data_IF_482913790449
#
_entry.id   IF_482913790449
#
_cell.length_a   1.000
_cell.length_b   1.000
_cell.length_c   1.000
_cell.angle_alpha   90.00
_cell.angle_beta   90.00
_cell.angle_gamma   90.00
#
_symmetry.space_group_name_H-M   'P 1'
#
loop_
_entity.id
_entity.type
_entity.pdbx_description
1 polymer ?
#
# COMPACT_ATOMS: atom_id res chain seq x y z
N UNK A 1 -3.83 13.20 -3.05
CA UNK A 1 -3.79 11.73 -2.75
C UNK A 1 -4.46 11.29 -1.35
N UNK A 2 -5.83 11.19 -1.84
CA UNK A 2 -6.32 10.22 -0.93
C UNK A 2 -6.02 8.89 -0.41
N UNK A 3 -5.68 8.86 0.96
CA UNK A 3 -4.99 7.74 0.94
C UNK A 3 -5.66 7.32 2.11
N UNK A 4 -6.24 5.84 2.28
CA UNK A 4 -7.14 5.26 3.23
C UNK A 4 -6.25 4.76 4.44
N UNK A 5 -6.91 5.14 5.50
CA UNK A 5 -6.43 4.97 6.47
C UNK A 5 -5.63 3.44 6.83
N UNK A 6 -4.60 3.11 7.28
CA UNK A 6 -4.41 1.33 7.62
C UNK A 6 -5.74 0.86 8.73
N UNK A 7 -6.31 1.91 9.68
CA UNK A 7 -7.54 1.47 10.05
C UNK A 7 -8.76 1.86 9.89
N UNK A 8 -8.88 1.86 8.82
CA UNK A 8 -10.20 3.10 8.35
C UNK A 8 -11.54 1.69 8.44
N UNK A 9 -11.55 0.74 8.87
CA UNK A 9 -12.64 0.08 9.20
C UNK A 9 -13.40 0.82 10.59
N UNK A 10 -12.25 0.75 11.21
CA UNK A 10 -12.16 0.49 12.74
C UNK A 10 -12.15 1.80 13.31
N UNK A 11 -11.80 2.96 12.96
CA UNK A 11 -11.19 3.86 13.28
C UNK A 11 -12.84 5.50 13.27
N UNK A 12 -13.06 6.27 13.74
CA UNK A 12 -14.19 7.27 13.57
C UNK A 12 -15.51 6.54 13.81
N UNK A 13 -16.51 6.47 13.01
CA UNK A 13 -18.15 6.26 13.34
C UNK A 13 -17.88 5.00 12.34
N UNK A 14 -18.70 4.14 12.89
CA UNK A 14 -18.15 2.34 12.54
C UNK A 14 -19.75 2.19 12.25
N UNK A 15 -19.94 2.90 11.04
CA UNK A 15 -21.57 2.68 9.99
C UNK A 15 -21.19 2.22 8.58
N UNK A 16 -22.11 1.00 8.18
CA UNK A 16 -22.09 0.74 6.85
C UNK A 16 -22.06 1.74 5.53
N UNK A 17 -22.68 2.61 5.65
CA UNK A 17 -22.85 3.40 4.52
C UNK A 17 -21.62 4.74 5.03
N UNK A 18 -21.33 4.92 5.97
CA UNK A 18 -20.44 6.05 5.70
C UNK A 18 -18.73 5.44 5.10
N UNK A 19 -18.67 3.88 5.97
CA UNK A 19 -17.49 3.70 5.42
C UNK A 19 -17.54 3.05 3.88
N UNK A 20 -18.66 2.40 3.43
CA UNK A 20 -19.23 2.52 1.66
C UNK A 20 -18.70 3.83 1.18
N UNK A 21 -19.18 4.86 1.37
CA UNK A 21 -18.90 6.09 0.66
C UNK A 21 -17.02 6.15 0.93
N UNK A 22 -16.67 6.19 2.20
CA UNK A 22 -15.08 6.71 2.38
C UNK A 22 -14.38 5.21 1.28
N UNK A 23 -14.52 3.86 1.04
CA UNK A 23 -13.75 2.89 0.23
C UNK A 23 -14.38 3.18 -1.10
N UNK A 24 -15.94 3.78 -1.61
CA UNK A 24 -15.82 4.24 -3.11
C UNK A 24 -15.01 5.47 -3.28
N UNK A 25 -14.85 6.50 -2.29
CA UNK A 25 -14.42 7.14 -2.59
C UNK A 25 -12.34 7.44 -3.06
N UNK A 26 -11.85 6.65 -2.27
CA UNK A 26 -10.86 5.73 -2.36
C UNK A 26 -10.63 5.04 -3.81
N UNK A 27 -11.25 4.23 -3.93
CA UNK A 27 -11.40 3.24 -5.15
C UNK A 27 -11.31 3.92 -6.45
N UNK A 28 -12.51 5.20 -6.16
CA UNK A 28 -12.64 6.02 -7.59
C UNK A 28 -11.29 6.48 -7.97
N UNK A 29 -10.44 7.16 -7.08
CA UNK A 29 -9.57 8.10 -7.09
C UNK A 29 -8.45 6.88 -7.63
N UNK A 30 -8.21 5.82 -6.48
CA UNK A 30 -7.32 4.74 -7.61
C UNK A 30 -7.37 4.16 -9.12
N UNK A 31 -8.73 4.11 -9.39
CA UNK A 31 -8.79 3.70 -10.50
C UNK A 31 -8.94 5.36 -12.03
N UNK A 32 -8.96 6.32 -11.00
CA UNK A 32 -8.44 7.59 -12.21
C UNK A 32 -7.35 7.66 -12.02
N UNK A 33 -6.07 7.13 -11.46
CA UNK A 33 -4.61 7.22 -11.71
C UNK A 33 -4.15 5.75 -12.70
N UNK A 34 -4.88 4.19 -12.47
CA UNK A 34 -4.62 3.52 -12.90
C UNK A 34 -5.08 3.94 -14.42
N UNK A 35 -6.07 4.56 -15.15
CA UNK A 35 -6.81 5.31 -16.05
C UNK A 35 -5.03 5.97 -16.94
N UNK A 36 -4.99 6.55 -16.04
CA UNK A 36 -3.28 7.75 -16.45
C UNK A 36 -1.97 7.05 -16.44
N UNK A 37 -2.22 5.28 -16.10
CA UNK A 37 -0.58 4.35 -16.05
C UNK A 37 -0.29 4.89 -14.95
N UNK A 38 -0.64 5.62 -13.96
CA UNK A 38 -0.15 5.48 -12.83
C UNK A 38 -0.18 4.73 -11.57
N UNK A 39 0.67 3.59 -11.82
CA UNK A 39 0.34 2.54 -11.16
C UNK A 39 0.47 2.33 -9.72
N UNK A 40 2.05 3.13 -9.35
CA UNK A 40 2.38 3.25 -7.92
C UNK A 40 2.37 4.22 -7.62
N UNK A 41 2.13 5.02 -6.66
CA UNK A 41 2.02 3.98 -5.41
C UNK A 41 0.15 3.27 -5.08
N UNK A 42 -0.53 3.45 -5.47
CA UNK A 42 -1.36 2.49 -5.33
C UNK A 42 -1.73 1.50 -5.50
N UNK A 43 -1.22 1.05 -6.70
CA UNK A 43 -1.15 -0.63 -6.53
C UNK A 43 -0.70 -1.26 -5.03
N UNK A 44 0.34 -0.78 -4.34
CA UNK A 44 1.01 -1.45 -3.47
C UNK A 44 -0.25 -0.98 -2.13
N UNK A 45 -0.51 0.66 -1.80
CA UNK A 45 -1.48 0.50 -0.81
C UNK A 45 -2.56 -0.09 -1.19
N UNK A 46 -3.19 -0.43 -2.15
CA UNK A 46 -4.56 -1.40 -2.50
C UNK A 46 -3.95 -2.99 -1.86
N UNK A 47 -2.91 -3.15 -2.30
CA UNK A 47 -3.08 -4.86 -2.15
C UNK A 47 -2.79 -4.52 -0.71
N UNK A 48 -2.23 -3.67 0.60
CA UNK A 48 -1.74 -3.97 1.80
C UNK A 48 -3.55 -3.33 2.68
N UNK A 49 -4.37 -3.11 1.73
CA UNK A 49 -5.63 -2.78 2.59
C UNK A 49 -6.55 -4.20 2.15
N UNK A 50 -6.58 -4.48 0.80
CA UNK A 50 -6.81 -6.09 0.96
C UNK A 50 -6.64 -7.04 1.80
N UNK A 51 -4.83 -7.15 2.11
CA UNK A 51 -4.93 -8.26 3.03
C UNK A 51 -5.11 -7.78 4.06
N UNK A 52 -5.32 -6.82 4.59
CA UNK A 52 -5.62 -6.43 6.23
C UNK A 52 -7.06 -6.63 6.03
N UNK A 53 -7.45 -5.78 5.22
CA UNK A 53 -8.98 -6.66 5.30
C UNK A 53 -9.45 -8.06 5.22
N UNK A 54 -9.00 -8.55 4.52
CA UNK A 54 -8.84 -10.50 4.45
C UNK A 54 -8.03 -10.34 6.14
N UNK A 55 -7.55 -10.41 6.62
CA UNK A 55 -7.06 -10.78 7.49
C UNK A 55 -8.40 -10.85 8.73
N UNK A 56 -8.50 -9.78 8.45
CA UNK A 56 -9.43 -9.18 9.56
C UNK A 56 -10.67 -9.95 9.40
N UNK A 57 -11.41 -10.23 8.35
CA UNK A 57 -12.37 -11.32 8.32
C UNK A 57 -11.19 -12.57 9.08
N UNK A 58 -10.59 -13.00 8.68
CA UNK A 58 -10.24 -14.69 9.13
C UNK A 58 -9.81 -14.46 10.54
N UNK A 59 -9.22 -13.44 10.95
CA UNK A 59 -8.95 -13.42 12.65
C UNK A 59 -9.82 -12.52 13.52
N UNK A 60 -10.83 -12.61 14.01
CA UNK A 60 -11.83 -12.26 14.89
C UNK A 60 -10.72 -11.36 16.32
N UNK A 61 -9.89 -12.24 16.60
CA UNK A 61 -8.68 -11.93 17.45
C UNK A 61 -7.63 -10.29 17.26
N UNK A 62 -7.40 -10.32 15.73
CA UNK A 62 -6.74 -9.50 14.93
C UNK A 62 -7.34 -8.30 14.97
N UNK A 63 -8.95 -8.00 14.68
CA UNK A 63 -9.78 -6.65 15.38
C UNK A 63 -9.51 -5.81 16.45
N UNK A 64 -8.35 -6.58 17.63
CA UNK A 64 -8.16 -6.20 18.58
C UNK A 64 -7.06 -5.06 18.63
N UNK A 65 -6.04 -5.46 18.24
CA UNK A 65 -4.95 -4.89 17.35
C UNK A 65 -4.94 -3.81 16.43
N UNK A 66 -5.93 -3.64 15.44
CA UNK A 66 -6.35 -2.58 14.55
C UNK A 66 -7.15 -1.87 15.02
N UNK A 67 -7.61 -1.84 16.26
CA UNK A 67 -8.08 -0.82 17.27
C UNK A 67 -7.10 0.63 17.52
N UNK A 68 -7.25 1.62 17.20
CA UNK A 68 -6.12 2.94 17.49
C UNK A 68 -5.95 3.04 18.97
N UNK A 69 -4.67 3.03 19.05
CA UNK A 69 -4.35 2.08 20.88
C UNK A 69 -4.14 4.06 21.36
N UNK A 70 -4.97 5.33 20.62
CA UNK A 70 -4.41 6.60 20.88
C UNK A 70 -5.67 7.08 21.79
N UNK A 71 -6.18 6.68 22.64
CA UNK A 71 -7.24 7.68 23.41
C UNK A 71 -6.48 7.30 25.18
N UNK A 72 -6.45 8.62 25.34
CA UNK A 72 -5.74 8.98 27.19
C UNK A 72 -6.00 7.79 27.41
N UNK A 73 -5.02 7.44 28.57
CA UNK A 73 -4.57 6.35 29.14
C UNK A 73 -5.89 6.50 30.29
N UNK A 74 -6.43 6.99 31.01
CA UNK A 74 -7.59 6.98 31.95
C UNK A 74 -9.13 5.42 31.53
N UNK A 75 -9.09 6.04 30.30
CA UNK A 75 -10.59 5.33 29.66
C UNK A 75 -10.19 3.86 28.82
N UNK A 76 -8.89 3.79 28.49
CA UNK A 76 -8.61 2.53 27.65
C UNK A 76 -9.39 1.51 28.24
N UNK A 77 -9.10 1.03 30.00
CA UNK A 77 -9.11 -0.01 30.36
C UNK A 77 -11.31 0.01 30.67
N UNK A 78 -11.59 0.93 30.65
CA UNK A 78 -13.28 1.39 31.14
C UNK A 78 -13.66 0.72 29.07
N UNK A 79 -12.76 0.76 28.40
CA UNK A 79 -12.83 0.47 26.93
C UNK A 79 -12.97 -0.98 26.35
N UNK A 80 -11.58 -1.39 27.43
CA UNK A 80 -11.27 -3.01 27.01
C UNK A 80 -12.80 -3.82 27.72
N UNK A 81 -13.13 -2.82 29.32
CA UNK A 81 -13.82 -4.40 29.82
C UNK A 81 -15.42 -3.77 28.71
N UNK A 82 -15.88 -2.49 28.22
CA UNK A 82 -16.82 -2.80 27.40
C UNK A 82 -16.91 -3.59 26.23
N UNK A 83 -15.70 -3.31 25.87
CA UNK A 83 -15.67 -4.07 24.63
C UNK A 83 -15.47 -5.66 24.53
N UNK A 84 -15.40 -5.97 25.71
CA UNK A 84 -15.13 -7.46 26.11
C UNK A 84 -17.30 -8.03 25.84
N UNK A 85 -17.82 -6.89 26.34
CA UNK A 85 -18.99 -7.09 26.50
C UNK A 85 -19.68 -6.36 25.01
N UNK A 86 -19.18 -6.09 24.63
CA UNK A 86 -19.52 -5.43 22.83
C UNK A 86 -19.10 -6.81 21.87
N UNK A 87 -18.05 -7.70 22.39
CA UNK A 87 -17.78 -8.85 21.41
C UNK A 87 -19.19 -9.97 21.91
N UNK A 88 -19.97 -9.77 23.02
CA UNK A 88 -20.99 -10.29 23.16
C UNK A 88 -22.07 -9.43 22.43
N UNK A 89 -22.43 -8.24 21.84
CA UNK A 89 -22.92 -7.60 21.17
C UNK A 89 -23.12 -7.67 20.03
N UNK A 90 -24.24 -8.67 19.60
CA UNK A 90 -24.37 -9.28 18.16
C UNK A 90 -24.11 -8.07 16.77
N UNK A 91 -24.87 -6.71 17.66
CA UNK A 91 -24.95 -5.99 16.19
C UNK A 91 -23.95 -5.11 15.50
N UNK A 92 -22.74 -4.93 16.40
CA UNK A 92 -21.64 -4.21 15.99
C UNK A 92 -20.55 -4.88 15.20
N UNK A 93 -20.66 -6.34 15.52
CA UNK A 93 -20.22 -7.40 14.80
C UNK A 93 -20.46 -7.58 13.67
N UNK A 94 -21.65 -7.50 13.16
CA UNK A 94 -22.07 -7.62 11.72
C UNK A 94 -22.62 -6.56 11.16
N UNK A 95 -22.24 -5.18 11.48
CA UNK A 95 -22.04 -4.16 11.23
C UNK A 95 -20.39 -4.16 10.81
N UNK A 96 -19.64 -4.75 11.23
CA UNK A 96 -17.79 -4.75 10.66
C UNK A 96 -18.09 -5.86 9.68
N UNK A 97 -18.68 -7.04 9.74
CA UNK A 97 -18.76 -7.99 8.74
C UNK A 97 -19.30 -7.84 7.26
N UNK A 98 -20.78 -6.85 7.76
CA UNK A 98 -21.12 -6.15 6.46
C UNK A 98 -20.16 -5.09 5.72
N UNK A 99 -19.45 -4.40 6.34
CA UNK A 99 -18.63 -3.95 5.79
C UNK A 99 -17.32 -4.35 5.32
N UNK A 100 -16.65 -5.41 5.71
CA UNK A 100 -16.01 -6.52 4.91
C UNK A 100 -16.04 -6.95 4.13
N UNK A 101 -17.69 -7.77 4.23
CA UNK A 101 -18.01 -8.45 2.81
C UNK A 101 -18.32 -7.74 1.40
N UNK A 102 -18.70 -6.25 2.22
CA UNK A 102 -18.80 -5.31 0.62
C UNK A 102 -17.52 -5.05 0.31
N UNK A 103 -16.35 -4.92 1.01
CA UNK A 103 -15.02 -4.20 0.85
C UNK A 103 -14.29 -5.11 -0.18
N UNK A 104 -14.28 -6.59 0.32
CA UNK A 104 -13.11 -7.31 -0.44
C UNK A 104 -13.46 -7.61 -2.13
N UNK A 105 -15.01 -7.68 -2.50
CA UNK A 105 -15.35 -7.83 -3.83
C UNK A 105 -14.73 -6.60 -4.46
N UNK A 106 -14.90 -5.40 -4.00
CA UNK A 106 -14.52 -4.29 -4.40
C UNK A 106 -12.71 -4.63 -4.23
N UNK A 107 -12.44 -4.19 -3.60
CA UNK A 107 -10.57 -4.43 -3.43
C UNK A 107 -10.42 -5.26 -4.74
N UNK A 108 -10.57 -6.72 -4.83
CA UNK A 108 -10.33 -7.36 -5.32
C UNK A 108 -10.65 -6.92 -7.32
N UNK A 109 -11.59 -6.38 -7.78
CA UNK A 109 -11.73 -5.81 -8.58
C UNK A 109 -10.84 -4.66 -9.42
N UNK A 110 -10.41 -3.91 -8.15
CA UNK A 110 -9.30 -2.65 -8.88
C UNK A 110 -7.85 -2.85 -8.48
N UNK A 111 -7.51 -4.56 -7.42
CA UNK A 111 -6.42 -5.20 -8.16
C UNK A 111 -5.98 -5.98 -9.02
N UNK A 112 -7.35 -6.62 -9.91
CA UNK A 112 -7.02 -7.25 -11.26
C UNK A 112 -6.95 -6.01 -11.85
N UNK A 113 -7.38 -5.04 -12.07
CA UNK A 113 -7.07 -3.57 -13.03
C UNK A 113 -5.60 -3.64 -12.88
N UNK A 114 -5.13 -3.00 -11.52
CA UNK A 114 -4.36 -2.66 -11.21
C UNK A 114 -3.03 -3.95 -11.98
N UNK A 115 -3.45 -5.00 -11.59
CA UNK A 115 -2.76 -6.43 -12.32
C UNK A 115 -2.47 -6.76 -14.01
N UNK A 116 -3.39 -6.02 -14.48
CA UNK A 116 -3.61 -5.92 -15.96
C UNK A 116 -2.93 -5.04 -16.43
N UNK A 117 -2.72 -4.25 -16.11
CA UNK A 117 -1.69 -2.98 -15.91
C UNK A 117 -0.57 -3.18 -15.72
N UNK A 118 -0.12 -3.92 -15.14
CA UNK A 118 1.21 -4.49 -14.07
C UNK A 118 2.06 -5.31 -15.07
N UNK A 119 0.89 -6.41 -15.74
CA UNK A 119 1.80 -7.39 -16.91
C UNK A 119 1.60 -6.81 -18.20
N UNK A 120 0.85 -6.06 -18.65
CA UNK A 120 0.64 -5.30 -19.95
C UNK A 120 2.43 -4.56 -19.52
N UNK A 121 2.95 -3.49 -18.79
CA UNK A 121 3.96 -2.95 -18.71
C UNK A 121 5.04 -3.84 -18.37
N UNK A 122 4.85 -5.13 -17.69
CA UNK A 122 6.40 -6.23 -17.74
C UNK A 122 6.53 -6.75 -18.67
N UNK A 123 5.38 -6.99 -19.88
CA UNK A 123 5.32 -7.78 -21.31
C UNK A 123 6.11 -7.21 -22.17
N UNK A 124 5.91 -5.63 -21.62
CA UNK A 124 6.94 -4.35 -22.77
C UNK A 124 7.85 -3.36 -22.59
N UNK A 125 8.00 -4.14 -21.03
CA UNK A 125 8.96 -3.21 -20.93
C UNK A 125 10.49 -3.93 -20.87
N UNK A 126 11.37 -3.68 -21.98
CA UNK A 126 13.04 -3.91 -22.48
C UNK A 126 14.06 -2.45 -21.74
N UNK A 127 14.67 -3.56 -21.26
CA UNK A 127 15.64 -2.78 -20.19
C UNK A 127 17.02 -3.56 -21.17
N UNK A 128 17.64 -2.72 -21.94
CA UNK A 128 19.05 -2.80 -22.29
C UNK A 128 20.67 -1.76 -22.11
N UNK A 129 21.44 -2.06 -21.76
CA UNK A 129 22.35 -1.71 -21.76
C UNK A 129 23.22 -0.59 -22.51
N UNK A 130 22.54 0.82 -22.73
CA UNK A 130 23.95 1.63 -23.79
C UNK A 130 24.95 1.72 -23.56
N UNK A 131 25.86 1.81 -24.48
CA UNK A 131 27.63 1.79 -23.97
C UNK A 131 28.48 0.94 -23.32
N UNK A 132 29.28 1.20 -22.37
CA UNK A 132 30.19 0.37 -21.76
C UNK A 132 29.48 -0.33 -20.94
N UNK A 133 29.34 -1.57 -20.53
CA UNK A 133 29.08 -2.28 -19.46
C UNK A 133 30.31 -2.26 -18.70
N UNK A 134 30.83 -1.75 -16.98
CA UNK A 134 31.76 -2.28 -16.41
C UNK A 134 32.12 -4.16 -16.07
N UNK A 135 33.02 -4.23 -15.87
CA UNK A 135 33.23 -5.70 -15.37
C UNK A 135 32.15 -6.04 -14.14
N UNK A 136 31.87 -5.25 -13.17
CA UNK A 136 31.38 -5.25 -12.10
C UNK A 136 30.24 -4.44 -12.35
N UNK A 137 28.86 -4.82 -12.15
CA UNK A 137 27.52 -4.18 -12.07
C UNK A 137 27.04 -4.13 -10.82
N UNK A 138 27.57 -4.43 -9.98
CA UNK A 138 26.89 -4.34 -8.26
C UNK A 138 26.65 -3.26 -7.85
N UNK A 139 27.50 -2.67 -7.90
CA UNK A 139 27.66 -1.16 -7.73
C UNK A 139 27.89 0.22 -8.99
N UNK A 140 27.21 1.50 -8.92
CA UNK A 140 27.81 2.01 -9.54
C UNK A 140 27.18 3.60 -9.49
N UNK A 141 26.45 4.80 -10.18
CA UNK A 141 25.85 5.59 -10.01
C UNK A 141 24.52 5.32 -11.04
N UNK A 142 23.68 6.15 -10.14
CA UNK A 142 22.43 6.31 -10.89
C UNK A 142 22.20 7.69 -11.26
N UNK A 143 22.42 8.39 -12.46
CA UNK A 143 21.56 9.46 -12.48
C UNK A 143 20.31 9.94 -13.07
N UNK A 144 19.34 10.37 -12.35
CA UNK A 144 17.72 10.84 -12.41
C UNK A 144 17.75 11.95 -12.46
N UNK A 145 17.44 12.34 -13.96
CA UNK A 145 16.88 13.62 -14.31
C UNK A 145 15.28 13.73 -14.55
N UNK A 146 14.47 14.10 -13.82
CA UNK A 146 13.10 14.51 -14.16
C UNK A 146 12.93 15.22 -14.84
N UNK A 147 11.89 14.69 -15.87
CA UNK A 147 11.49 15.81 -16.82
C UNK A 147 11.17 17.12 -16.63
N UNK A 148 10.44 17.29 -15.64
CA UNK A 148 10.33 19.15 -15.09
C UNK A 148 11.25 19.93 -14.92
N UNK A 149 12.32 19.06 -14.21
CA UNK A 149 13.21 19.89 -13.14
C UNK A 149 14.44 19.64 -14.67
N UNK A 150 15.14 21.17 -14.32
CA UNK A 150 16.69 21.05 -14.95
C UNK A 150 17.60 20.27 -14.33
N UNK A 151 17.90 19.81 -13.27
CA UNK A 151 18.36 19.38 -12.06
C UNK A 151 18.50 17.61 -12.35
N UNK A 152 19.55 17.42 -12.34
CA UNK A 152 20.24 15.75 -12.79
C UNK A 152 20.85 15.30 -10.59
N UNK A 153 19.77 14.76 -10.77
CA UNK A 153 20.24 13.89 -9.13
C UNK A 153 21.46 12.72 -9.69
N UNK A 154 22.12 12.97 -8.75
CA UNK A 154 22.43 11.46 -8.85
C UNK A 154 22.95 10.67 -7.16
N UNK A 155 22.77 9.40 -7.50
CA UNK A 155 22.74 8.66 -6.12
C UNK A 155 23.93 7.26 -6.69
N UNK A 156 24.78 7.27 -5.57
CA UNK A 156 25.22 5.58 -5.90
C UNK A 156 24.38 4.81 -5.35
N UNK A 157 24.17 3.22 -6.03
CA UNK A 157 23.79 2.26 -6.10
C UNK A 157 24.27 1.15 -5.60
N UNK A 158 24.34 0.11 -4.74
CA UNK A 158 24.51 -1.03 -4.67
C UNK A 158 23.38 -2.21 -4.95
N UNK A 159 23.75 -2.95 -5.12
CA UNK A 159 22.89 -3.99 -5.46
C UNK A 159 23.41 -5.26 -4.32
N UNK A 160 22.09 -5.49 -3.71
CA UNK A 160 22.11 -6.37 -2.65
C UNK A 160 21.11 -7.55 -2.84
N UNK A 161 21.75 -8.83 -3.08
CA UNK A 161 21.03 -10.34 -3.09
C UNK A 161 20.63 -10.30 -1.56
N UNK A 162 18.85 -10.39 -1.87
CA UNK A 162 18.23 -10.93 -0.76
C UNK A 162 17.25 -12.57 -1.46
N UNK A 163 18.13 -13.68 -0.16
CA UNK A 163 17.69 -14.43 -0.15
C UNK A 163 16.69 -14.80 1.21
N UNK A 164 15.07 -15.38 0.23
CA UNK A 164 14.16 -15.73 1.13
C UNK A 164 14.06 -16.82 0.90
N UNK A 165 13.52 -17.72 1.53
CA UNK A 165 12.99 -19.20 1.53
C UNK A 165 11.95 -19.26 0.20
N UNK A 166 12.84 -19.61 -1.42
CA UNK A 166 11.20 -19.88 -2.30
C UNK A 166 11.86 -18.46 -3.11
N UNK A 167 12.66 -17.63 -2.69
CA UNK A 167 12.66 -16.07 -3.93
C UNK A 167 14.19 -16.30 -3.95
N UNK A 168 14.44 -15.14 -4.64
CA UNK A 168 16.16 -14.71 -5.00
C UNK A 168 15.87 -13.64 -5.20
N UNK A 169 15.31 -12.39 -4.53
CA UNK A 169 15.04 -10.84 -4.81
C UNK A 169 16.59 -10.17 -4.49
N UNK A 170 16.66 -9.20 -5.72
CA UNK A 170 17.91 -8.09 -5.89
C UNK A 170 16.88 -7.04 -5.90
N UNK A 171 17.77 -6.62 -4.85
CA UNK A 171 17.65 -5.04 -4.11
C UNK A 171 18.54 -4.30 -4.53
N UNK A 172 18.22 -2.86 -5.20
CA UNK A 172 19.09 -1.80 -5.39
C UNK A 172 18.86 -1.20 -4.12
N UNK A 173 19.98 -0.87 -3.39
CA UNK A 173 20.24 0.62 -1.97
C UNK A 173 20.78 1.68 -2.88
N UNK A 174 19.87 2.66 -2.60
CA UNK A 174 20.90 3.86 -3.37
C UNK A 174 21.16 5.33 -2.02
N UNK A 175 22.56 5.72 -2.13
CA UNK A 175 22.55 6.77 -1.48
C UNK A 175 22.23 7.94 -2.18
N UNK A 176 21.90 9.38 -1.96
CA UNK A 176 21.91 10.56 -2.31
C UNK A 176 23.30 10.68 -2.47
N UNK A 177 24.00 11.72 -3.59
CA UNK A 177 25.25 11.95 -3.58
C UNK A 177 25.32 13.37 -3.61
N UNK A 178 24.79 13.96 -4.96
CA UNK A 178 24.53 15.48 -5.11
C UNK A 178 23.53 15.66 -6.14
N UNK A 179 23.32 16.89 -6.47
CA UNK A 179 22.50 17.56 -7.45
C UNK A 179 23.11 18.41 -8.33
N UNK A 180 22.89 18.00 -9.78
CA UNK A 180 23.96 18.79 -10.14
C UNK A 180 22.38 19.41 -11.37
N UNK A 181 22.63 21.01 -11.43
CA UNK A 181 21.75 21.90 -12.00
C UNK A 181 22.26 22.13 -13.57
N UNK A 182 21.85 21.54 -14.87
CA UNK A 182 21.77 22.08 -16.13
C UNK A 182 21.62 23.25 -16.76
N UNK A 183 23.39 23.66 -16.60
CA UNK A 183 23.54 25.03 -17.16
C UNK A 183 22.93 25.16 -18.59
#
# INVERSE_FOLDING_TARGET
MATLSKNWITEKLIDFEYKKYILLAYLQEVGRHFELNQLYPDLSELILHYHNTKSLKENKKQLFDAFPQQMKSIDVRRFFIQYEKLLEDDQLMKEIESIIDYSIPKFEHYLNEGRQIYDFIEKHLEIFPIGVIPLNTDYGYLLLKGGKWSDTNVFEYQITLFEKPGEKYRAIHTSFVRSYSST
#
